data_IF_178532051993
#
_entry.id   IF_178532051993
#
_cell.length_a   1.000
_cell.length_b   1.000
_cell.length_c   1.000
_cell.angle_alpha   90.00
_cell.angle_beta   90.00
_cell.angle_gamma   90.00
#
_symmetry.space_group_name_H-M   'P 1'
#
loop_
_entity.id
_entity.type
_entity.pdbx_description
1 polymer ?
#
# COMPACT_ATOMS: atom_id res chain seq x y z
N UNK A 1 14.50 1.46 -1.72
CA UNK A 1 13.92 0.83 -1.23
C UNK A 1 13.08 -0.88 -1.26
N UNK A 2 12.14 -1.56 -0.68
CA UNK A 2 12.09 -2.30 -0.99
C UNK A 2 12.50 -3.46 -0.19
N UNK A 3 11.13 -3.74 1.00
CA UNK A 3 11.16 -5.16 1.81
C UNK A 3 11.69 -6.22 0.48
N UNK A 4 12.53 -7.64 1.14
CA UNK A 4 12.26 -8.25 0.79
C UNK A 4 11.15 -9.36 0.07
N UNK A 5 10.27 -10.01 -0.36
CA UNK A 5 9.04 -9.97 -0.43
C UNK A 5 8.88 -11.18 0.99
N UNK A 6 7.87 -11.21 1.42
CA UNK A 6 7.30 -12.26 2.50
C UNK A 6 5.89 -12.29 2.88
N UNK A 7 6.31 -13.55 2.96
CA UNK A 7 4.49 -14.31 3.27
C UNK A 7 4.18 -14.04 5.03
N UNK A 8 3.19 -13.18 5.04
CA UNK A 8 2.99 -12.41 6.44
C UNK A 8 1.42 -13.06 6.36
N UNK A 9 1.26 -13.66 7.96
CA UNK A 9 -0.34 -13.91 8.64
C UNK A 9 -1.39 -12.18 8.26
N UNK A 10 -2.39 -12.50 7.76
CA UNK A 10 -3.13 -11.49 7.86
C UNK A 10 -3.79 -10.55 8.73
N UNK A 11 -3.52 -11.22 10.22
CA UNK A 11 -3.90 -10.67 11.11
C UNK A 11 -2.66 -9.58 11.78
N UNK A 12 -1.20 -10.05 11.63
CA UNK A 12 0.05 -9.34 11.60
C UNK A 12 0.17 -8.33 10.84
N UNK A 13 -0.13 -8.55 9.39
CA UNK A 13 0.00 -7.47 8.54
C UNK A 13 -0.83 -6.16 8.90
N UNK A 14 -2.49 -6.57 8.85
CA UNK A 14 -3.39 -5.31 9.63
C UNK A 14 -2.70 -5.07 10.86
N UNK A 15 -2.05 -5.65 11.91
CA UNK A 15 -1.81 -4.83 13.15
C UNK A 15 -0.41 -4.33 12.95
N UNK A 16 0.58 -4.82 12.09
CA UNK A 16 1.01 -3.59 11.45
C UNK A 16 0.43 -2.41 10.98
N UNK A 17 0.09 -2.00 9.97
CA UNK A 17 -0.42 -1.16 9.54
C UNK A 17 -1.16 -0.49 10.03
N UNK A 18 -2.07 -1.02 10.76
CA UNK A 18 -3.31 -0.24 12.46
C UNK A 18 -2.46 0.82 13.21
N UNK A 19 -0.87 0.01 13.38
CA UNK A 19 -0.48 0.63 14.24
C UNK A 19 0.01 2.35 13.99
N UNK A 20 0.76 1.68 12.77
CA UNK A 20 1.43 2.91 11.57
C UNK A 20 0.28 3.91 11.41
N UNK A 21 -0.89 3.24 10.99
CA UNK A 21 -2.10 4.43 10.36
C UNK A 21 -2.87 4.90 11.73
N UNK A 22 -2.79 5.77 12.37
CA UNK A 22 -3.12 6.25 13.33
C UNK A 22 -3.78 7.38 13.08
N UNK A 23 -4.48 8.22 14.11
CA UNK A 23 -5.68 9.47 13.94
C UNK A 23 -4.61 10.88 13.45
N UNK A 24 -3.24 10.77 14.20
CA UNK A 24 -2.43 11.87 13.39
C UNK A 24 -1.92 11.78 12.33
N UNK A 25 -1.73 10.93 11.81
CA UNK A 25 -1.37 10.69 9.62
C UNK A 25 -2.28 10.39 9.29
N UNK A 26 -2.43 11.03 8.05
CA UNK A 26 -3.62 11.40 7.14
C UNK A 26 -2.95 10.99 5.64
N UNK A 27 -3.64 9.92 5.35
CA UNK A 27 -3.61 9.29 4.10
C UNK A 27 -4.68 9.17 3.14
N UNK A 28 -4.55 9.58 1.28
CA UNK A 28 -5.24 9.11 0.72
C UNK A 28 -4.40 8.24 -0.36
N UNK A 29 -4.95 6.95 -0.11
CA UNK A 29 -4.66 6.07 -1.65
C UNK A 29 -5.56 5.93 -2.59
N UNK A 30 -4.63 6.47 -3.68
CA UNK A 30 -5.02 6.58 -5.50
C UNK A 30 -4.78 5.33 -6.13
N UNK A 31 -5.69 4.65 -6.88
CA UNK A 31 -5.09 3.45 -7.79
C UNK A 31 -6.43 3.63 -8.96
N UNK A 32 -5.84 3.70 -10.16
CA UNK A 32 -6.00 3.98 -11.81
C UNK A 32 -5.42 2.71 -12.05
N UNK A 33 -6.13 3.04 -13.35
CA UNK A 33 -5.96 2.47 -14.84
C UNK A 33 -5.81 0.42 -14.24
N UNK A 34 -6.79 -0.11 -13.07
CA UNK A 34 -7.09 -1.14 -13.00
C UNK A 34 -6.69 -2.08 -14.64
N UNK A 35 -5.92 -2.93 -14.79
CA UNK A 35 -5.60 -4.06 -15.42
C UNK A 35 -5.97 -5.72 -14.72
N UNK A 36 -6.71 -6.62 -15.42
CA UNK A 36 -6.90 -7.48 -14.72
C UNK A 36 -6.99 -8.77 -15.54
N UNK A 37 -5.79 -9.54 -15.21
CA UNK A 37 -6.22 -11.15 -16.18
C UNK A 37 -6.25 -11.86 -15.25
N UNK A 38 -7.51 -13.20 -15.64
CA UNK A 38 -7.71 -14.47 -15.14
C UNK A 38 -7.00 -15.07 -15.31
N UNK A 39 -6.68 -16.39 -14.46
CA UNK A 39 -5.95 -17.46 -14.24
C UNK A 39 -7.16 -18.75 -13.89
N UNK A 40 -7.98 -19.31 -14.13
CA UNK A 40 -9.05 -20.23 -13.29
C UNK A 40 -9.53 -19.29 -12.17
N UNK A 41 -9.07 -19.67 -11.05
CA UNK A 41 -9.51 -19.10 -9.49
C UNK A 41 -8.48 -18.45 -9.24
N UNK A 42 -7.49 -17.89 -10.17
CA UNK A 42 -6.55 -17.32 -9.62
C UNK A 42 -6.82 -15.53 -10.30
N UNK A 43 -5.89 -14.25 -10.08
CA UNK A 43 -6.01 -13.25 -10.87
C UNK A 43 -5.20 -12.32 -10.56
N UNK A 44 -4.36 -11.41 -11.56
CA UNK A 44 -3.52 -10.71 -11.17
C UNK A 44 -4.12 -9.03 -11.79
N UNK A 45 -4.06 -8.24 -10.99
CA UNK A 45 -4.46 -6.84 -11.25
C UNK A 45 -2.78 -5.78 -10.79
N UNK A 46 -2.41 -5.48 -12.08
CA UNK A 46 -1.69 -4.25 -12.82
C UNK A 46 -2.47 -3.24 -12.42
N UNK A 47 -2.12 -1.91 -11.65
CA UNK A 47 -2.63 -0.68 -11.62
C UNK A 47 -1.71 0.43 -11.39
N UNK A 48 -2.09 1.59 -11.20
CA UNK A 48 -1.05 3.07 -10.91
C UNK A 48 -1.96 3.39 -9.68
N UNK A 49 -0.68 3.44 -8.92
CA UNK A 49 -0.88 4.00 -7.45
C UNK A 49 -0.40 5.64 -7.27
N UNK A 50 -0.94 6.06 -6.00
CA UNK A 50 -0.49 6.96 -5.62
C UNK A 50 -0.73 7.16 -3.87
N UNK A 51 -0.44 7.14 -3.63
CA UNK A 51 -0.16 7.56 -2.00
C UNK A 51 0.43 9.26 -1.42
N UNK A 52 -0.45 9.69 -1.29
CA UNK A 52 -0.10 11.19 -0.40
C UNK A 52 -0.43 10.78 1.40
N UNK A 53 0.37 11.65 1.82
CA UNK A 53 0.37 11.21 3.80
C UNK A 53 0.58 12.42 3.95
N UNK A 54 0.26 13.01 5.38
CA UNK A 54 0.41 14.14 5.86
C UNK A 54 0.47 14.31 7.38
N UNK A 55 1.37 14.69 7.97
CA UNK A 55 1.60 14.42 9.39
C UNK A 55 2.59 15.79 10.44
N UNK A 56 1.57 16.30 11.00
CA UNK A 56 2.17 18.13 11.37
C UNK A 56 3.26 17.20 12.44
N UNK A 57 4.61 18.12 12.92
CA UNK A 57 5.21 18.12 14.12
C UNK A 57 6.49 18.01 13.86
N UNK A 58 7.20 18.11 12.22
CA UNK A 58 8.59 18.10 11.72
C UNK A 58 8.60 18.97 10.78
N UNK A 59 8.47 20.17 9.97
CA UNK A 59 8.67 21.01 9.38
C UNK A 59 7.99 20.18 8.40
N UNK A 60 7.43 20.66 6.86
CA UNK A 60 6.94 20.46 5.74
C UNK A 60 6.03 18.96 6.39
N UNK A 61 4.66 19.20 6.14
CA UNK A 61 4.07 18.46 6.81
C UNK A 61 3.29 17.05 5.82
N UNK A 62 4.44 16.99 4.23
CA UNK A 62 3.68 16.04 3.18
C UNK A 62 4.89 15.44 2.89
N UNK A 63 4.26 14.15 2.67
CA UNK A 63 5.17 12.99 1.78
C UNK A 63 3.94 12.46 0.57
N UNK A 64 4.58 12.51 0.05
CA UNK A 64 4.14 11.51 -1.46
C UNK A 64 4.88 10.53 -2.15
N UNK A 65 4.23 9.17 -2.79
CA UNK A 65 4.92 8.60 -3.25
C UNK A 65 3.90 8.04 -4.71
N UNK A 66 4.59 7.46 -5.33
CA UNK A 66 4.09 7.19 -7.11
C UNK A 66 4.82 5.86 -7.11
N UNK A 67 3.89 5.11 -7.95
CA UNK A 67 4.40 3.79 -8.62
C UNK A 67 3.47 2.93 -9.12
N UNK A 68 3.70 1.62 -9.35
CA UNK A 68 2.58 0.36 -9.92
C UNK A 68 2.40 -0.49 -9.14
N UNK A 69 1.31 -0.86 -8.61
CA UNK A 69 1.05 -2.20 -7.78
C UNK A 69 0.56 -3.07 -8.79
N UNK A 70 0.86 -4.25 -8.32
CA UNK A 70 0.66 -5.60 -8.79
C UNK A 70 0.00 -6.14 -7.29
N UNK A 71 -1.36 -6.63 -7.77
CA UNK A 71 -2.01 -7.46 -7.11
C UNK A 71 -2.33 -9.27 -7.11
N UNK A 72 -2.11 -10.00 -6.63
CA UNK A 72 -2.87 -11.24 -6.87
C UNK A 72 -4.21 -11.38 -5.86
N UNK A 73 -5.03 -12.33 -6.68
CA UNK A 73 -6.52 -12.79 -5.90
C UNK A 73 -6.23 -14.01 -6.08
N UNK A 74 -7.13 -14.62 -4.87
CA UNK A 74 -7.54 -15.97 -4.70
C UNK A 74 -9.01 -15.93 -5.05
N UNK A 75 -9.80 -16.69 -5.78
CA UNK A 75 -11.75 -16.78 -5.72
C UNK A 75 -11.54 -17.77 -4.67
N UNK A 76 -12.24 -17.35 -3.54
CA UNK A 76 -12.70 -18.07 -2.39
C UNK A 76 -14.09 -18.80 -2.54
N UNK A 77 -14.54 -19.44 -1.84
CA UNK A 77 -15.79 -19.86 -1.18
C UNK A 77 -17.11 -18.40 -1.20
N UNK A 78 -16.05 -17.54 0.10
CA UNK A 78 -16.14 -16.31 0.57
C UNK A 78 -16.48 -15.01 -0.90
N UNK A 79 -15.95 -15.53 -2.01
CA UNK A 79 -15.65 -14.13 -2.86
C UNK A 79 -14.05 -14.49 -3.08
N UNK A 80 -13.86 -13.12 -3.86
CA UNK A 80 -12.01 -12.88 -4.41
C UNK A 80 -11.59 -12.22 -3.14
N UNK A 81 -10.51 -12.68 -2.78
CA UNK A 81 -9.10 -12.54 -1.78
C UNK A 81 -8.24 -12.05 -2.42
N UNK A 82 -7.14 -10.71 -1.62
CA UNK A 82 -6.27 -10.54 -2.67
C UNK A 82 -5.57 -11.11 -1.12
N UNK A 83 -4.41 -11.92 -1.72
CA UNK A 83 -3.55 -12.72 -1.14
C UNK A 83 -2.01 -12.60 -1.42
N UNK A 84 -1.67 -11.56 -2.44
CA UNK A 84 -0.45 -11.05 -2.70
C UNK A 84 -0.23 -9.83 -2.99
N UNK A 85 0.37 -8.71 -2.95
CA UNK A 85 0.79 -7.60 -3.19
C UNK A 85 1.96 -7.32 -3.56
N UNK A 86 2.56 -6.76 -4.86
CA UNK A 86 4.16 -5.79 -4.60
C UNK A 86 3.37 -3.96 -4.89
N UNK A 87 4.20 -3.35 -4.67
CA UNK A 87 4.12 -1.71 -4.38
C UNK A 87 5.87 -1.34 -5.42
N UNK A 88 5.51 -1.16 -6.92
CA UNK A 88 6.60 -0.85 -7.26
C UNK A 88 6.78 0.62 -7.45
N UNK A 89 7.48 1.49 -6.34
CA UNK A 89 8.00 2.74 -6.27
C UNK A 89 8.82 3.26 -7.61
N UNK A 90 8.02 4.45 -8.28
CA UNK A 90 8.73 4.98 -9.32
C UNK A 90 9.44 6.14 -8.80
N UNK A 91 8.50 7.31 -7.98
CA UNK A 91 8.83 8.38 -7.56
C UNK A 91 8.37 8.87 -6.36
N UNK A 92 9.06 9.53 -5.29
CA UNK A 92 8.79 9.81 -3.86
C UNK A 92 8.93 11.69 -3.84
N UNK A 93 8.63 12.08 -3.46
CA UNK A 93 8.80 13.57 -2.75
C UNK A 93 8.08 14.49 -1.53
N UNK A 94 8.87 14.71 -0.91
CA UNK A 94 8.24 15.71 0.15
C UNK A 94 9.01 15.25 1.23
N UNK A 95 8.65 14.96 2.63
CA UNK A 95 9.11 14.67 4.20
C UNK A 95 9.69 13.74 4.14
N UNK A 96 10.87 12.88 4.48
CA UNK A 96 11.45 11.44 4.53
C UNK A 96 10.93 11.19 6.22
N UNK A 97 10.45 12.47 7.24
CA UNK A 97 9.84 11.91 8.11
C UNK A 97 8.68 11.69 8.57
N UNK A 98 7.58 12.21 7.49
CA UNK A 98 6.30 11.92 7.49
C UNK A 98 6.28 10.29 7.07
N UNK A 99 7.12 9.72 5.74
CA UNK A 99 7.15 8.39 5.78
C UNK A 99 7.90 8.05 6.69
N UNK A 100 8.51 7.90 7.32
CA UNK A 100 9.36 6.55 8.32
C UNK A 100 8.79 6.51 10.23
N UNK A 101 7.97 7.80 10.47
CA UNK A 101 7.22 8.16 11.50
C UNK A 101 5.67 7.94 11.78
N UNK A 102 5.42 6.20 12.29
CA UNK A 102 4.16 6.36 12.36
C UNK A 102 3.30 7.63 12.93
N UNK A 103 1.96 7.23 13.01
CA UNK A 103 1.16 8.32 13.30
C UNK A 103 0.82 7.79 15.49
N UNK A 104 0.41 8.61 15.69
CA UNK A 104 -0.28 8.68 17.11
C UNK A 104 -1.99 8.54 17.30
#
# INVERSE_FOLDING_TARGET
>A
SGQPPATIPSDELIGTWSANLKGSKTSLHLRTNHQVAFDGNGATVSSNGYAWNRMEGNGDPLWEVWGTYEHHLARTQAGWKVDGFTFLMTHERGNPWVKATPGR
#
